data_IF_951718613775
#
_entry.id   IF_951718613775
#
_cell.length_a   1.000
_cell.length_b   1.000
_cell.length_c   1.000
_cell.angle_alpha   90.00
_cell.angle_beta   90.00
_cell.angle_gamma   90.00
#
_symmetry.space_group_name_H-M   'P 1'
#
loop_
_entity.id
_entity.type
_entity.pdbx_description
1 polymer ?
#
# COMPACT_ATOMS: atom_id res chain seq x y z
N UNK A 1 -19.15 -3.46 12.04
CA UNK A 1 -18.33 -2.36 12.83
C UNK A 1 -19.10 -1.15 12.60
N UNK A 2 -20.20 -0.88 11.75
CA UNK A 2 -21.02 0.40 11.47
C UNK A 2 -22.09 0.43 13.17
N UNK A 3 -22.70 -0.77 13.38
CA UNK A 3 -23.53 -0.96 14.30
C UNK A 3 -22.99 -0.82 15.50
N UNK A 4 -21.61 -1.11 15.88
CA UNK A 4 -20.28 -0.84 16.81
C UNK A 4 -20.24 0.30 17.22
N UNK A 5 -20.00 1.39 15.86
CA UNK A 5 -19.45 2.63 16.27
C UNK A 5 -20.65 3.34 16.44
N UNK A 6 -22.31 3.11 16.17
CA UNK A 6 -23.51 3.75 16.44
C UNK A 6 -23.57 3.58 17.43
N UNK A 7 -23.19 2.35 18.39
CA UNK A 7 -23.59 1.97 19.81
C UNK A 7 -22.58 2.93 20.60
N UNK A 8 -21.28 2.95 20.21
CA UNK A 8 -20.32 4.05 20.99
C UNK A 8 -20.59 5.96 21.10
N UNK A 9 -21.94 6.02 20.46
CA UNK A 9 -22.64 7.29 20.63
C UNK A 9 -21.92 8.60 19.11
N UNK A 10 -20.86 7.53 18.35
CA UNK A 10 -20.93 7.88 17.53
C UNK A 10 -22.06 8.29 16.12
N UNK A 11 -23.14 9.08 16.49
CA UNK A 11 -23.97 9.60 15.33
C UNK A 11 -23.77 10.01 14.22
N UNK A 12 -22.73 10.06 13.91
CA UNK A 12 -22.00 10.54 12.35
C UNK A 12 -21.59 9.44 11.55
N UNK A 13 -22.08 9.72 10.41
CA UNK A 13 -21.29 8.52 9.08
C UNK A 13 -20.26 8.53 9.33
N UNK A 14 -19.57 7.55 8.64
CA UNK A 14 -18.25 6.82 8.71
C UNK A 14 -18.02 7.07 7.46
N UNK A 15 -16.81 7.99 7.26
CA UNK A 15 -16.23 8.36 5.69
C UNK A 15 -15.37 7.20 5.47
N UNK A 16 -14.70 6.82 5.82
CA UNK A 16 -13.58 6.03 5.54
C UNK A 16 -12.56 5.16 6.96
N UNK A 17 -12.29 4.49 6.44
CA UNK A 17 -11.65 3.34 7.72
C UNK A 17 -9.87 2.77 7.40
N UNK A 18 -9.38 3.70 8.11
CA UNK A 18 -7.95 3.56 7.83
C UNK A 18 -6.92 2.71 8.79
N UNK A 19 -5.84 1.78 8.29
CA UNK A 19 -5.29 0.93 9.10
C UNK A 19 -4.16 1.73 9.56
N UNK A 20 -3.74 1.37 10.36
CA UNK A 20 -2.08 2.16 11.34
C UNK A 20 -1.66 0.98 12.28
N UNK A 21 -0.23 1.38 12.50
CA UNK A 21 0.62 0.91 13.67
C UNK A 21 -0.06 0.46 15.32
N UNK A 22 -1.12 1.45 15.32
CA UNK A 22 -1.85 1.23 16.60
C UNK A 22 -2.82 0.35 16.46
N UNK A 23 -3.36 0.28 15.59
CA UNK A 23 -5.15 -0.26 15.24
C UNK A 23 -5.44 0.39 14.10
N UNK A 24 -7.15 0.96 14.09
CA UNK A 24 -7.65 1.74 13.37
C UNK A 24 -8.18 2.80 13.54
N UNK A 25 -8.40 3.70 12.43
CA UNK A 25 -8.94 4.89 12.49
C UNK A 25 -9.81 5.47 11.53
N UNK A 26 -11.39 5.54 12.05
CA UNK A 26 -12.18 5.94 11.48
C UNK A 26 -12.24 7.74 11.12
N UNK A 27 -12.41 8.03 9.86
CA UNK A 27 -12.54 9.18 9.38
C UNK A 27 -14.25 9.57 9.75
N UNK A 28 -14.71 10.57 9.83
CA UNK A 28 -16.19 11.32 9.88
C UNK A 28 -15.60 12.88 9.29
N UNK A 29 -16.83 13.47 9.04
CA UNK A 29 -16.63 14.92 8.80
C UNK A 29 -15.51 15.74 9.28
N UNK A 30 -15.58 16.15 10.55
CA UNK A 30 -15.03 17.36 11.18
C UNK A 30 -13.95 16.49 12.05
N UNK A 31 -13.95 14.83 12.18
CA UNK A 31 -12.93 14.31 13.35
C UNK A 31 -11.96 12.82 12.77
N UNK A 32 -11.42 12.28 13.58
CA UNK A 32 -10.52 10.95 13.48
C UNK A 32 -10.66 10.60 14.71
N UNK A 33 -11.02 9.27 14.59
CA UNK A 33 -11.55 8.61 15.83
C UNK A 33 -10.06 7.32 15.85
N UNK A 34 -9.27 7.35 17.11
CA UNK A 34 -8.96 5.92 16.82
C UNK A 34 -9.23 4.87 17.67
N UNK A 35 -9.20 3.31 17.41
CA UNK A 35 -9.46 1.94 17.64
C UNK A 35 -8.06 1.27 18.10
N UNK A 36 -8.16 0.74 18.92
CA UNK A 36 -7.06 -0.06 19.16
C UNK A 36 -7.04 -1.61 18.77
N UNK A 37 -5.95 -2.20 18.14
CA UNK A 37 -5.90 -3.70 17.53
C UNK A 37 -6.35 -4.88 18.68
N UNK A 38 -6.39 -4.35 19.74
CA UNK A 38 -7.09 -5.60 20.39
C UNK A 38 -8.03 -5.47 21.60
N UNK A 39 -8.68 -3.97 21.30
CA UNK A 39 -9.63 -3.11 21.90
C UNK A 39 -10.69 -2.32 20.51
N UNK A 40 -12.19 -2.70 21.13
CA UNK A 40 -12.73 -2.12 20.49
C UNK A 40 -13.06 -0.33 21.21
N UNK A 41 -12.92 -0.23 22.00
CA UNK A 41 -12.99 1.02 22.95
C UNK A 41 -11.95 2.05 22.03
N UNK A 42 -12.70 3.37 22.22
CA UNK A 42 -12.38 4.73 21.46
C UNK A 42 -10.59 4.63 22.41
N UNK A 43 -9.69 4.59 21.60
CA UNK A 43 -8.67 5.04 22.09
C UNK A 43 -7.93 6.71 22.40
N UNK A 44 -8.30 7.46 20.95
CA UNK A 44 -8.31 8.93 20.79
C UNK A 44 -8.72 9.16 20.26
N UNK A 45 -9.23 10.59 19.96
CA UNK A 45 -10.02 11.26 19.26
C UNK A 45 -9.16 12.85 19.11
N UNK A 46 -9.23 13.43 17.29
CA UNK A 46 -8.49 14.09 16.67
C UNK A 46 -10.05 15.04 16.41
N UNK A 47 -10.70 16.12 16.53
CA UNK A 47 -11.27 17.28 15.94
C UNK A 47 -10.94 18.12 15.12
N UNK A 48 -11.15 18.62 14.04
CA UNK A 48 -10.36 19.40 12.98
C UNK A 48 -11.59 20.85 13.29
N UNK A 49 -10.57 22.23 12.79
CA UNK A 49 -11.34 23.25 13.39
C UNK A 49 -12.33 23.52 11.35
N UNK A 50 -13.02 22.47 10.68
CA UNK A 50 -13.52 22.51 9.68
C UNK A 50 -13.55 20.98 8.81
N UNK A 51 -14.06 21.24 8.03
CA UNK A 51 -14.20 19.39 6.97
C UNK A 51 -13.19 18.83 6.81
N UNK A 52 -12.58 17.66 6.92
CA UNK A 52 -11.79 16.71 6.65
C UNK A 52 -11.84 16.79 5.27
N UNK A 53 -11.34 17.38 4.34
CA UNK A 53 -11.35 16.89 2.76
C UNK A 53 -10.40 15.74 2.76
N UNK A 54 -9.15 15.19 3.40
CA UNK A 54 -8.32 13.86 3.25
C UNK A 54 -7.35 13.40 4.24
N UNK A 55 -7.27 12.58 4.55
CA UNK A 55 -6.34 11.79 5.07
C UNK A 55 -5.15 11.21 4.57
N UNK A 56 -4.17 11.30 5.19
CA UNK A 56 -3.28 9.47 4.55
C UNK A 56 -2.39 9.35 5.81
N UNK A 57 -2.33 7.80 6.03
CA UNK A 57 -1.37 7.09 6.83
C UNK A 57 0.34 6.89 6.62
N UNK A 58 0.54 6.97 7.29
CA UNK A 58 2.18 6.93 6.27
C UNK A 58 2.51 5.49 6.56
N UNK A 59 3.70 5.23 5.51
CA UNK A 59 3.59 3.53 5.19
C UNK A 59 4.34 3.02 6.52
N UNK A 60 4.48 3.58 7.66
CA UNK A 60 5.15 2.54 8.68
C UNK A 60 3.53 2.83 9.61
N UNK A 61 2.53 2.99 9.43
CA UNK A 61 1.33 3.30 9.80
C UNK A 61 1.86 4.25 11.29
N UNK A 62 2.84 4.69 12.22
CA UNK A 62 3.07 5.75 12.88
C UNK A 62 2.63 6.76 13.06
N UNK A 63 2.24 7.51 11.72
CA UNK A 63 1.59 9.07 11.71
C UNK A 63 0.75 8.93 10.72
N UNK A 64 -0.24 9.77 10.63
CA UNK A 64 -1.37 9.91 10.38
C UNK A 64 -1.56 11.57 9.89
N UNK A 65 -1.71 11.82 8.38
CA UNK A 65 -1.78 13.06 8.33
C UNK A 65 -3.02 13.76 8.05
N UNK A 66 -3.91 14.49 8.33
CA UNK A 66 -5.06 14.99 8.09
C UNK A 66 -5.21 16.50 7.68
N UNK A 67 -5.59 16.63 6.30
CA UNK A 67 -5.75 18.02 5.83
C UNK A 67 -7.23 18.36 6.29
N UNK A 68 -7.91 19.37 6.10
CA UNK A 68 -8.80 19.97 6.78
C UNK A 68 -9.28 21.53 5.83
N UNK A 69 -10.26 21.75 5.88
CA UNK A 69 -10.48 23.18 5.02
C UNK A 69 -11.57 23.89 6.44
N UNK A 70 -10.95 24.90 6.72
CA UNK A 70 -11.70 26.34 6.93
C UNK A 70 -11.95 27.85 6.85
N UNK A 71 -13.36 27.21 6.14
CA UNK A 71 -14.44 27.95 5.86
C UNK A 71 -14.26 29.93 6.35
N UNK A 72 -13.67 30.68 6.45
CA UNK A 72 -13.68 31.93 6.33
C UNK A 72 -14.29 33.28 5.31
N UNK A 73 -15.60 32.94 4.93
CA UNK A 73 -16.25 33.48 4.05
C UNK A 73 -16.10 33.41 2.69
N UNK A 74 -15.72 34.78 2.02
CA UNK A 74 -15.11 34.47 0.51
C UNK A 74 -13.21 34.03 0.86
N UNK A 75 -12.93 33.50 1.50
CA UNK A 75 -11.57 33.09 1.87
C UNK A 75 -11.52 31.94 2.22
N UNK A 76 -10.80 31.00 1.62
CA UNK A 76 -10.77 29.33 2.22
C UNK A 76 -9.44 29.50 2.78
N UNK A 77 -8.90 28.54 3.93
CA UNK A 77 -7.91 28.01 4.29
C UNK A 77 -8.06 26.64 4.64
N UNK A 78 -6.48 25.87 4.53
CA UNK A 78 -6.93 24.56 4.69
C UNK A 78 -5.85 24.55 6.04
N UNK A 79 -5.72 24.06 6.78
CA UNK A 79 -4.82 23.20 7.78
C UNK A 79 -4.43 22.10 7.47
N UNK A 80 -3.03 21.43 7.68
CA UNK A 80 -3.00 19.78 8.03
C UNK A 80 -2.36 19.72 9.22
N UNK A 81 -2.52 18.61 9.92
CA UNK A 81 -1.97 18.00 11.27
C UNK A 81 -1.18 16.56 11.39
N UNK A 82 -0.25 16.31 11.29
CA UNK A 82 0.28 15.06 11.47
C UNK A 82 0.13 14.95 12.73
N UNK A 83 -0.36 13.52 13.00
CA UNK A 83 -0.75 12.69 14.16
C UNK A 83 -0.10 11.90 14.73
N UNK A 84 0.28 11.48 15.99
CA UNK A 84 0.91 10.47 16.43
C UNK A 84 -0.19 9.34 16.37
N UNK A 85 -0.04 8.04 15.89
CA UNK A 85 -0.96 6.90 15.78
C UNK A 85 -1.11 6.60 17.06
N UNK A 86 -0.50 6.53 17.69
CA UNK A 86 -0.55 5.93 19.22
C UNK A 86 -1.88 6.24 20.08
N UNK A 87 -1.26 7.76 20.14
CA UNK A 87 -1.82 8.61 21.21
C UNK A 87 -2.85 10.02 20.09
N UNK A 88 -2.65 10.66 19.65
CA UNK A 88 -3.68 11.13 18.65
C UNK A 88 -3.01 12.53 18.70
N UNK A 89 -1.65 12.67 19.61
CA UNK A 89 -1.02 13.91 20.08
C UNK A 89 -0.39 14.58 18.36
N UNK A 90 -1.08 15.71 17.95
CA UNK A 90 -0.33 17.22 17.61
C UNK A 90 1.30 17.13 17.41
N UNK A 91 1.99 16.13 16.01
CA UNK A 91 3.13 15.92 15.85
C UNK A 91 3.75 17.57 15.39
N UNK A 92 2.71 17.86 14.15
CA UNK A 92 3.22 18.91 13.53
C UNK A 92 1.87 19.19 12.53
N UNK A 93 1.34 20.53 12.41
CA UNK A 93 0.62 21.71 12.19
C UNK A 93 1.08 22.42 11.34
N UNK A 94 0.18 22.62 10.13
CA UNK A 94 0.44 24.26 9.50
C UNK A 94 -0.71 24.73 8.97
N UNK A 95 -0.98 26.03 8.66
CA UNK A 95 -2.40 26.45 8.21
C UNK A 95 -1.83 27.07 6.78
N UNK A 96 -2.61 26.84 6.22
CA UNK A 96 -2.55 27.69 4.56
C UNK A 96 -3.09 28.39 4.03
N UNK A 97 -2.86 29.74 3.38
CA UNK A 97 -3.98 30.37 2.79
C UNK A 97 -4.83 29.34 1.17
N UNK A 98 -5.37 29.27 0.93
CA UNK A 98 -5.65 29.04 -0.61
C UNK A 98 -6.26 27.61 0.05
N UNK A 99 -6.82 26.98 -1.59
CA UNK A 99 -7.60 25.89 -1.72
C UNK A 99 -6.41 25.24 -1.61
N UNK A 100 -6.68 23.49 -0.93
CA UNK A 100 -5.71 22.86 -1.05
C UNK A 100 -5.80 22.57 -2.61
N UNK A 101 -4.06 22.01 -3.11
CA UNK A 101 -3.71 21.45 -4.39
C UNK A 101 -3.80 20.27 -4.58
N UNK A 102 -4.97 19.97 -4.96
CA UNK A 102 -5.42 18.64 -4.76
C UNK A 102 -5.37 17.21 -3.76
N UNK A 103 -4.48 15.97 -3.88
CA UNK A 103 -4.84 15.06 -2.82
C UNK A 103 -3.85 15.30 -1.89
N UNK A 104 -4.02 14.77 -0.30
CA UNK A 104 -3.08 15.07 0.74
C UNK A 104 -1.81 14.82 0.12
N UNK A 105 -1.41 13.97 -0.35
CA UNK A 105 0.11 13.44 -1.09
C UNK A 105 0.36 12.34 -0.05
N UNK A 106 1.62 11.80 -0.21
CA UNK A 106 2.13 10.85 0.23
C UNK A 106 2.76 10.72 1.89
N UNK A 107 2.78 10.46 3.09
CA UNK A 107 4.20 11.14 3.77
C UNK A 107 5.25 10.37 4.00
N UNK A 108 5.94 10.88 3.67
CA UNK A 108 7.19 10.48 4.06
C UNK A 108 8.36 11.36 4.87
N UNK A 109 9.75 10.49 5.37
CA UNK A 109 10.10 10.95 6.19
C UNK A 109 9.82 11.26 7.63
N UNK A 110 9.20 10.00 7.72
CA UNK A 110 8.37 10.06 9.39
C UNK A 110 7.25 11.22 9.30
N UNK A 111 6.68 11.80 8.42
CA UNK A 111 5.56 12.73 8.37
C UNK A 111 6.43 13.81 8.88
N UNK A 112 7.58 14.27 8.45
CA UNK A 112 8.13 15.62 8.49
C UNK A 112 7.98 16.26 6.98
N UNK A 113 7.81 16.01 5.91
CA UNK A 113 7.01 15.81 4.68
C UNK A 113 6.38 15.11 3.75
N UNK A 114 5.90 15.86 3.11
CA UNK A 114 5.01 15.01 2.17
C UNK A 114 4.90 15.28 0.71
N UNK A 115 4.83 14.25 -0.43
CA UNK A 115 5.30 14.09 -1.83
C UNK A 115 4.02 14.14 -2.47
N UNK A 116 3.89 15.39 -3.51
CA UNK A 116 2.47 15.25 -4.42
C UNK A 116 2.98 15.45 -5.83
N UNK A 117 1.95 14.61 -6.55
CA UNK A 117 1.68 15.05 -8.00
C UNK A 117 1.33 16.78 -8.24
N UNK A 118 2.27 16.85 -8.90
CA UNK A 118 1.99 18.71 -8.93
C UNK A 118 2.24 19.09 -10.71
N UNK A 119 0.86 18.17 -11.33
CA UNK A 119 0.68 18.57 -12.96
C UNK A 119 1.95 17.65 -13.40
N UNK A 120 2.85 17.89 -13.73
CA UNK A 120 4.25 17.19 -14.39
C UNK A 120 5.07 16.80 -13.52
N UNK A 121 4.88 18.03 -12.32
CA UNK A 121 6.07 17.72 -11.26
C UNK A 121 5.97 16.83 -9.78
N UNK A 122 7.18 16.13 -9.32
CA UNK A 122 7.23 15.55 -8.17
C UNK A 122 7.60 16.16 -7.44
N UNK A 123 6.95 16.30 -6.29
CA UNK A 123 7.36 17.37 -5.80
C UNK A 123 7.27 17.03 -3.63
N UNK A 124 8.40 17.51 -3.04
CA UNK A 124 8.53 17.58 -1.67
C UNK A 124 8.10 18.80 -0.76
N UNK A 125 7.56 18.19 0.09
CA UNK A 125 7.27 19.54 0.80
C UNK A 125 6.67 19.72 2.22
N UNK A 126 7.56 20.33 2.61
CA UNK A 126 8.07 20.20 4.73
C UNK A 126 6.47 20.64 5.14
N UNK A 127 5.76 19.76 6.08
CA UNK A 127 4.79 19.58 6.44
C UNK A 127 4.40 21.37 7.33
N UNK A 128 5.21 21.47 8.42
CA UNK A 128 6.09 22.84 9.43
C UNK A 128 5.19 23.71 8.67
N UNK A 129 5.47 24.53 7.43
CA UNK A 129 5.32 25.39 6.25
C UNK A 129 5.74 25.41 5.07
N UNK A 130 5.32 23.94 4.77
CA UNK A 130 5.07 24.18 3.21
C UNK A 130 6.13 24.37 2.42
N UNK A 131 6.84 24.73 3.14
CA UNK A 131 8.57 25.18 1.84
C UNK A 131 8.54 23.94 1.09
N UNK A 132 9.26 24.28 -0.11
CA UNK A 132 9.60 23.56 -0.85
C UNK A 132 10.69 22.87 -0.46
N UNK A 133 11.24 21.43 -0.38
CA UNK A 133 12.08 20.34 -0.10
C UNK A 133 12.71 19.88 -1.29
N UNK A 134 12.37 19.41 -2.24
CA UNK A 134 12.89 19.36 -3.86
C UNK A 134 11.70 18.75 -4.44
N UNK A 135 12.22 18.96 -6.05
CA UNK A 135 11.27 19.15 -7.13
C UNK A 135 12.18 18.11 -7.91
N UNK A 136 11.25 17.22 -9.03
CA UNK A 136 11.34 16.23 -10.00
C UNK A 136 10.42 16.81 -11.42
N UNK A 137 11.04 17.00 -12.56
CA UNK A 137 9.69 17.10 -13.59
C UNK A 137 10.16 16.22 -14.10
N UNK A 138 8.73 15.41 -13.91
CA UNK A 138 8.48 14.17 -14.48
C UNK A 138 8.45 14.22 -16.18
N UNK A 139 8.55 15.26 -16.95
CA UNK A 139 7.86 15.32 -18.22
C UNK A 139 9.39 15.58 -19.17
N UNK A 140 10.33 15.61 -18.41
CA UNK A 140 12.18 15.82 -19.25
C UNK A 140 12.28 14.99 -20.53
N UNK A 141 12.04 13.66 -19.80
CA UNK A 141 12.54 12.45 -20.67
C UNK A 141 11.82 12.45 -21.61
N UNK A 142 10.15 12.95 -21.62
CA UNK A 142 8.75 12.41 -22.95
C UNK A 142 9.00 13.60 -24.13
N UNK A 143 9.67 12.95 -24.78
CA UNK A 143 10.08 13.93 -26.07
C UNK A 143 8.65 14.39 -27.21
N UNK A 144 8.97 16.03 -26.92
CA UNK A 144 8.06 16.61 -27.46
C UNK A 144 6.42 16.33 -27.33
N UNK A 145 5.92 15.71 -25.98
CA UNK A 145 5.05 15.04 -25.62
C UNK A 145 4.98 15.40 -23.72
N UNK A 146 3.21 15.98 -23.57
CA UNK A 146 3.16 15.85 -22.02
C UNK A 146 2.97 14.74 -21.72
N UNK A 147 2.51 14.14 -20.00
CA UNK A 147 2.33 13.18 -19.26
C UNK A 147 0.75 12.89 -19.50
N UNK A 148 0.47 11.52 -19.68
CA UNK A 148 -0.85 11.16 -19.49
C UNK A 148 -1.87 10.85 -18.65
N UNK A 149 -0.68 10.17 -17.57
CA UNK A 149 -0.91 8.99 -16.54
C UNK A 149 0.20 9.18 -15.46
N UNK A 150 0.02 9.85 -14.28
CA UNK A 150 0.97 9.48 -13.41
C UNK A 150 0.23 8.75 -11.72
N UNK A 151 1.02 7.78 -11.26
CA UNK A 151 0.29 7.42 -10.47
C UNK A 151 1.69 7.29 -9.32
N UNK A 152 1.80 6.88 -7.99
CA UNK A 152 2.79 7.32 -6.79
C UNK A 152 2.31 6.25 -5.77
N UNK A 153 3.44 5.67 -5.54
CA UNK A 153 3.42 4.81 -4.07
C UNK A 153 4.83 5.97 -3.43
N UNK A 154 4.40 5.81 -2.33
CA UNK A 154 6.10 5.93 -1.39
C UNK A 154 5.67 5.29 -0.09
N UNK A 155 6.94 4.87 0.12
CA UNK A 155 7.11 5.02 2.23
C UNK A 155 7.77 5.78 2.55
N UNK A 156 8.45 5.70 4.13
CA UNK A 156 9.15 6.68 4.42
C UNK A 156 10.75 6.70 4.13
N UNK A 157 11.35 6.19 2.92
CA UNK A 157 12.58 6.54 2.40
C UNK A 157 12.55 6.85 1.20
N UNK A 158 11.28 6.40 -0.11
CA UNK A 158 11.65 6.30 -1.09
C UNK A 158 10.24 6.56 -1.69
N UNK A 159 10.21 7.21 -2.72
CA UNK A 159 8.97 7.47 -3.91
C UNK A 159 9.15 6.62 -5.45
N UNK A 160 7.93 5.86 -5.36
CA UNK A 160 7.95 4.68 -6.72
C UNK A 160 6.91 5.55 -7.71
N UNK A 161 7.27 6.16 -8.98
CA UNK A 161 5.97 6.92 -9.53
C UNK A 161 5.88 6.15 -10.98
N UNK A 162 4.71 5.76 -11.38
CA UNK A 162 4.53 5.48 -12.91
C UNK A 162 4.13 6.63 -13.80
N UNK A 163 4.45 6.72 -14.77
CA UNK A 163 4.32 7.65 -16.11
C UNK A 163 3.91 7.36 -17.48
N UNK A 164 2.93 7.71 -18.03
CA UNK A 164 2.98 7.42 -19.47
C UNK A 164 3.33 8.43 -20.37
N UNK A 165 4.19 8.77 -21.02
CA UNK A 165 4.04 10.06 -22.25
C UNK A 165 3.44 10.08 -23.38
N UNK A 166 2.58 11.18 -23.50
CA UNK A 166 1.83 10.83 -24.77
C UNK A 166 2.00 10.88 -26.18
N UNK A 167 2.91 11.24 -26.60
CA UNK A 167 2.98 11.03 -27.78
C UNK A 167 4.23 10.29 -27.92
N UNK A 168 5.23 9.57 -27.27
CA UNK A 168 6.05 8.53 -27.41
C UNK A 168 5.45 7.06 -26.79
N UNK A 169 4.62 6.88 -25.92
CA UNK A 169 3.84 6.07 -25.47
C UNK A 169 4.81 5.33 -24.50
N UNK A 170 6.03 5.88 -23.83
CA UNK A 170 7.23 5.80 -23.08
C UNK A 170 6.14 5.37 -21.95
N UNK A 171 5.93 4.51 -21.36
CA UNK A 171 6.11 4.26 -19.92
C UNK A 171 6.87 4.07 -19.12
N UNK A 172 7.20 4.70 -18.12
CA UNK A 172 8.53 4.13 -17.47
C UNK A 172 8.21 4.16 -15.59
N UNK A 173 8.93 3.33 -14.90
CA UNK A 173 8.55 3.64 -13.39
C UNK A 173 10.01 3.88 -12.64
N UNK A 174 9.96 5.21 -12.23
CA UNK A 174 10.77 5.58 -11.84
C UNK A 174 11.15 5.45 -10.08
N UNK A 175 12.37 5.60 -9.07
CA UNK A 175 12.38 5.22 -8.08
C UNK A 175 13.07 6.93 -7.52
N UNK A 176 12.61 7.51 -6.52
CA UNK A 176 13.06 8.65 -6.09
C UNK A 176 13.60 8.42 -4.21
N UNK A 177 14.65 8.83 -4.15
CA UNK A 177 14.75 9.00 -2.39
C UNK A 177 13.93 9.98 -1.76
N UNK A 178 13.08 9.98 -0.81
CA UNK A 178 12.32 10.78 -0.37
C UNK A 178 12.82 12.26 0.17
N UNK A 179 14.14 11.88 0.95
CA UNK A 179 14.58 13.04 1.82
C UNK A 179 15.48 13.91 0.87
N UNK A 180 16.01 13.24 -0.95
CA UNK A 180 16.98 14.50 -1.58
C UNK A 180 15.81 14.56 -2.56
N UNK A 181 15.06 14.16 -3.05
CA UNK A 181 14.20 13.55 -4.73
C UNK A 181 15.49 13.42 -5.61
N UNK A 182 16.69 12.59 -5.53
CA UNK A 182 17.50 12.19 -6.22
C UNK A 182 17.01 10.81 -6.76
N UNK A 183 16.82 10.74 -8.22
CA UNK A 183 16.05 9.55 -9.00
C UNK A 183 17.56 8.28 -8.94
N UNK A 184 17.04 7.04 -8.04
CA UNK A 184 17.83 6.27 -8.22
C UNK A 184 17.96 4.98 -8.75
N UNK A 185 16.85 4.59 -9.45
CA UNK A 185 16.29 3.39 -10.45
C UNK A 185 14.66 4.05 -11.40
N UNK A 186 15.16 3.36 -12.84
CA UNK A 186 13.98 3.55 -13.73
C UNK A 186 14.05 2.11 -14.36
N UNK A 187 13.28 1.95 -14.61
CA UNK A 187 12.47 0.76 -16.06
C UNK A 187 11.74 1.68 -17.24
N UNK A 188 11.53 1.43 -18.10
CA UNK A 188 11.41 1.60 -19.01
C UNK A 188 10.80 0.64 -19.98
N UNK A 189 9.62 1.08 -20.89
CA UNK A 189 9.01 0.28 -21.73
C UNK A 189 8.07 1.13 -23.23
N UNK A 190 8.17 0.74 -24.36
CA UNK A 190 7.38 1.24 -25.00
C UNK A 190 6.30 0.45 -26.01
N UNK A 191 5.18 1.35 -26.01
CA UNK A 191 4.21 1.65 -25.63
C UNK A 191 3.17 0.18 -24.53
N UNK A 192 3.44 -0.13 -23.73
CA UNK A 192 2.66 -1.43 -22.90
C UNK A 192 1.54 -0.46 -22.48
N UNK A 193 0.73 -1.66 -21.56
CA UNK A 193 -0.56 -1.14 -20.67
C UNK A 193 0.38 0.09 -19.62
N UNK A 194 -0.21 0.93 -18.92
CA UNK A 194 0.50 1.26 -17.94
C UNK A 194 0.15 0.98 -16.85
N UNK A 195 1.27 -0.29 -15.99
CA UNK A 195 1.27 -0.80 -14.55
C UNK A 195 0.76 -0.67 -13.73
N UNK A 196 -0.07 -0.96 -12.89
CA UNK A 196 -0.21 -0.25 -11.27
C UNK A 196 0.10 -0.57 -10.60
N UNK A 197 0.95 0.56 -9.34
CA UNK A 197 2.17 0.36 -8.10
C UNK A 197 1.32 0.55 -7.35
N UNK A 198 2.18 -0.68 -6.26
CA UNK A 198 1.54 -1.09 -5.17
C UNK A 198 2.54 -0.64 -3.87
N UNK A 199 1.95 -0.19 -3.13
CA UNK A 199 3.46 -0.60 -1.63
C UNK A 199 2.48 -1.48 -0.78
N UNK A 200 3.12 -2.58 -0.16
CA UNK A 200 2.78 -3.54 0.33
C UNK A 200 3.55 -3.09 1.68
N UNK A 201 2.64 -2.99 2.79
CA UNK A 201 2.98 -2.25 4.13
C UNK A 201 2.24 -3.86 5.00
N UNK A 202 2.75 -3.32 6.21
CA UNK A 202 2.28 -4.36 7.11
C UNK A 202 1.03 -3.91 7.60
N UNK A 203 0.38 -2.87 7.15
CA UNK A 203 -0.66 -2.84 7.40
C UNK A 203 -1.94 -2.73 6.47
N UNK A 204 -1.38 -3.30 5.24
CA UNK A 204 -2.10 -3.55 4.08
C UNK A 204 -3.45 -4.75 4.65
N UNK A 205 -4.49 -4.30 4.22
CA UNK A 205 -5.32 -5.36 4.61
C UNK A 205 -6.00 -6.33 4.30
N UNK A 206 -5.42 -7.64 4.17
CA UNK A 206 -5.72 -8.57 2.78
C UNK A 206 -7.38 -8.35 2.76
N UNK A 207 -7.56 -8.64 1.56
CA UNK A 207 -8.86 -8.75 0.43
C UNK A 207 -9.63 -7.58 0.39
N UNK A 208 -8.78 -6.11 1.01
CA UNK A 208 -9.55 -4.98 0.04
C UNK A 208 -8.94 -4.75 -1.17
N UNK A 209 -9.22 -3.82 -1.73
CA UNK A 209 -9.44 -2.99 -2.64
C UNK A 209 -7.60 -3.13 -3.31
N UNK A 210 -6.84 -2.36 -2.23
CA UNK A 210 -5.62 -1.94 -2.28
C UNK A 210 -4.61 -2.78 -2.04
N UNK A 211 -5.04 -4.35 -1.47
CA UNK A 211 -4.50 -5.70 -1.62
C UNK A 211 -3.84 -6.49 -2.90
N UNK A 212 -2.86 -6.12 -3.40
CA UNK A 212 -1.68 -6.92 -4.62
C UNK A 212 -2.27 -8.01 -4.51
N UNK A 213 -2.22 -8.46 -3.10
CA UNK A 213 -2.12 -10.22 -3.19
C UNK A 213 -3.20 -11.03 -3.43
N UNK A 214 -4.55 -10.94 -2.86
CA UNK A 214 -6.20 -10.90 -2.96
C UNK A 214 -6.09 -11.23 -4.17
N UNK A 215 -6.06 -10.85 -5.56
CA UNK A 215 -6.61 -10.40 -6.77
C UNK A 215 -5.38 -11.30 -7.66
N UNK A 216 -4.25 -11.56 -7.25
CA UNK A 216 -3.16 -11.70 -8.09
C UNK A 216 -3.35 -13.68 -8.54
N UNK A 217 -3.69 -14.13 -7.50
CA UNK A 217 -4.66 -15.59 -8.05
C UNK A 217 -5.89 -15.70 -9.39
N UNK A 218 -6.30 -14.47 -9.28
CA UNK A 218 -7.28 -14.19 -10.21
C UNK A 218 -6.81 -14.89 -12.28
N UNK A 219 -7.42 -16.17 -12.57
CA UNK A 219 -6.72 -16.68 -13.78
C UNK A 219 -6.86 -14.89 -14.60
N UNK A 220 -6.96 -14.40 -14.84
CA UNK A 220 -7.15 -13.29 -15.69
C UNK A 220 -5.06 -12.10 -15.54
N UNK A 221 -5.13 -12.50 -13.95
CA UNK A 221 -4.26 -11.41 -13.63
C UNK A 221 -2.71 -12.35 -13.14
N UNK A 222 -3.24 -13.67 -13.13
CA UNK A 222 -1.67 -14.53 -12.96
C UNK A 222 -0.63 -14.01 -13.87
N UNK A 223 0.22 -14.41 -13.18
CA UNK A 223 1.94 -14.06 -13.93
C UNK A 223 1.90 -12.84 -14.46
N UNK A 224 0.74 -11.76 -14.49
CA UNK A 224 1.44 -10.13 -14.82
C UNK A 224 2.15 -9.28 -13.37
N UNK A 225 2.22 -10.23 -12.39
CA UNK A 225 2.64 -9.50 -11.24
C UNK A 225 3.98 -9.25 -11.19
N UNK A 226 5.00 -8.32 -10.56
CA UNK A 226 6.21 -8.13 -10.52
C UNK A 226 6.67 -7.55 -8.65
N UNK A 227 7.40 -8.60 -8.02
CA UNK A 227 7.75 -7.91 -6.65
C UNK A 227 8.93 -7.56 -6.24
N UNK A 228 9.13 -6.62 -6.06
CA UNK A 228 10.19 -5.33 -6.01
C UNK A 228 10.98 -5.65 -4.37
N UNK A 229 12.01 -6.52 -4.09
CA UNK A 229 12.40 -5.10 -2.78
C UNK A 229 12.91 -4.34 -2.85
N UNK A 230 12.80 -3.36 -2.05
CA UNK A 230 13.09 -2.20 -1.68
C UNK A 230 14.24 -1.86 -1.25
N UNK A 231 14.52 -2.36 -0.47
CA UNK A 231 15.31 -2.29 0.89
C UNK A 231 16.79 -1.86 0.84
N UNK A 232 16.87 -2.68 -0.44
CA UNK A 232 18.49 -2.49 -0.94
C UNK A 232 19.10 -2.06 -1.66
N UNK A 233 18.68 -0.15 -1.77
CA UNK A 233 19.08 0.65 -3.14
C UNK A 233 20.61 0.71 -3.61
N UNK A 234 21.35 0.09 -2.61
CA UNK A 234 23.05 0.23 -3.02
C UNK A 234 23.25 -0.83 -4.06
N UNK A 235 22.64 -1.18 -4.32
CA UNK A 235 23.07 -2.96 -5.69
C UNK A 235 21.92 -2.67 -6.65
N UNK A 236 20.72 -1.24 -6.70
CA UNK A 236 19.41 -1.42 -7.29
C UNK A 236 18.26 -2.35 -6.97
N UNK A 237 17.62 -1.75 -7.73
CA UNK A 237 16.14 -2.78 -6.80
C UNK A 237 16.03 -3.80 -8.32
N UNK A 238 15.70 -5.36 -7.93
CA UNK A 238 15.60 -6.33 -8.61
C UNK A 238 14.01 -7.32 -8.56
N UNK A 239 13.91 -7.65 -9.37
CA UNK A 239 12.63 -8.25 -9.39
C UNK A 239 13.38 -9.68 -8.32
N UNK A 240 11.99 -9.91 -7.49
CA UNK A 240 12.13 -11.16 -6.49
C UNK A 240 11.76 -12.34 -6.85
N UNK A 241 12.33 -13.30 -6.41
CA UNK A 241 11.51 -14.87 -6.43
C UNK A 241 10.67 -15.10 -5.08
N UNK A 242 9.85 -15.46 -5.49
CA UNK A 242 8.65 -15.67 -4.11
C UNK A 242 7.94 -16.67 -3.73
N UNK A 243 7.62 -17.21 -2.62
CA UNK A 243 6.68 -18.13 -2.79
C UNK A 243 5.60 -18.51 -3.23
N UNK A 244 4.45 -19.45 -3.46
CA UNK A 244 5.49 -20.95 -3.40
C UNK A 244 5.79 -21.54 -4.35
N UNK A 245 5.86 -20.65 -5.59
CA UNK A 245 6.68 -21.04 -6.85
C UNK A 245 7.96 -21.27 -6.63
N UNK A 246 8.80 -21.02 -5.86
CA UNK A 246 9.76 -21.32 -5.18
C UNK A 246 10.49 -22.60 -4.94
N UNK A 247 9.48 -22.79 -3.66
CA UNK A 247 9.48 -24.24 -2.89
C UNK A 247 8.85 -25.49 -3.61
N UNK A 248 7.45 -24.92 -4.50
CA UNK A 248 7.02 -26.29 -4.98
C UNK A 248 6.53 -25.88 -6.81
N UNK A 249 6.92 -25.92 -7.34
CA UNK A 249 7.54 -24.79 -8.92
C UNK A 249 6.26 -25.84 -9.78
N UNK A 250 5.48 -27.28 -9.38
CA UNK A 250 4.40 -27.52 -10.03
C UNK A 250 3.15 -26.68 -9.72
N UNK A 251 3.21 -25.52 -8.83
CA UNK A 251 2.11 -24.76 -8.74
C UNK A 251 1.96 -23.74 -9.96
N UNK A 252 2.97 -23.55 -10.94
CA UNK A 252 3.45 -23.23 -12.28
C UNK A 252 2.04 -23.25 -13.27
N UNK A 253 1.75 -24.52 -12.51
CA UNK A 253 1.10 -25.76 -13.89
C UNK A 253 -0.76 -25.27 -13.93
N UNK A 254 -0.90 -24.34 -12.57
CA UNK A 254 -2.52 -24.03 -11.97
C UNK A 254 -2.19 -22.78 -11.78
N UNK A 255 -1.36 -22.07 -11.43
CA UNK A 255 -1.40 -20.37 -11.09
C UNK A 255 0.20 -19.89 -12.12
N UNK A 256 -0.10 -18.92 -12.10
CA UNK A 256 0.84 -18.37 -13.85
C UNK A 256 1.74 -17.95 -12.63
N UNK A 257 3.63 -18.17 -12.78
CA UNK A 257 4.19 -17.46 -11.34
C UNK A 257 4.45 -16.08 -11.90
N UNK A 258 4.74 -15.36 -11.27
CA UNK A 258 5.10 -13.72 -11.16
C UNK A 258 6.21 -14.01 -11.75
N UNK A 259 6.28 -12.01 -13.04
CA UNK A 259 7.38 -12.33 -13.53
C UNK A 259 8.33 -12.07 -12.86
N UNK A 260 10.10 -12.45 -13.16
CA UNK A 260 11.30 -12.68 -12.52
C UNK A 260 12.54 -11.40 -13.40
N UNK A 261 11.58 -10.81 -14.08
CA UNK A 261 12.71 -9.76 -14.74
C UNK A 261 11.55 -8.60 -15.38
N UNK A 262 12.61 -7.56 -16.35
CA UNK A 262 12.18 -6.33 -16.55
C UNK A 262 11.50 -6.35 -18.06
N UNK A 263 11.94 -7.10 -18.41
CA UNK A 263 11.90 -7.63 -19.91
C UNK A 263 10.90 -7.68 -20.70
N UNK A 264 9.57 -7.89 -19.84
CA UNK A 264 8.56 -8.41 -19.99
C UNK A 264 7.50 -6.79 -19.20
N UNK A 265 6.75 -6.17 -20.10
CA UNK A 265 5.92 -5.19 -18.68
C UNK A 265 5.12 -5.74 -18.12
N UNK A 266 4.92 -5.17 -16.75
CA UNK A 266 4.33 -6.11 -15.72
C UNK A 266 3.05 -5.14 -15.75
N UNK A 267 1.90 -5.63 -15.56
CA UNK A 267 0.60 -5.17 -15.35
C UNK A 267 0.72 -4.12 -14.13
N UNK A 268 1.26 -5.35 -13.39
CA UNK A 268 1.08 -5.05 -11.49
C UNK A 268 2.22 -5.16 -10.96
N UNK A 269 3.18 -3.92 -10.47
CA UNK A 269 4.19 -3.88 -9.90
C UNK A 269 4.14 -3.67 -8.26
N UNK A 270 4.41 -4.94 -7.37
CA UNK A 270 4.28 -4.65 -5.97
C UNK A 270 5.85 -4.03 -5.06
N UNK A 271 5.78 -3.02 -4.72
CA UNK A 271 7.09 -2.67 -3.73
C UNK A 271 6.94 -2.86 -2.35
N UNK A 272 8.10 -3.83 -1.80
CA UNK A 272 8.01 -4.54 -0.53
C UNK A 272 8.47 -3.29 0.85
N UNK A 273 7.14 -2.91 1.13
CA UNK A 273 7.23 -2.36 2.51
C UNK A 273 7.48 -3.08 3.86
N UNK A 274 7.04 -4.27 3.72
CA UNK A 274 7.37 -5.23 4.46
C UNK A 274 8.83 -6.62 4.20
N UNK A 275 9.08 -7.55 5.52
CA UNK A 275 10.22 -8.19 4.87
C UNK A 275 9.66 -9.09 3.96
N UNK A 276 10.58 -10.36 3.29
CA UNK A 276 10.12 -11.40 2.26
C UNK A 276 9.74 -12.41 3.11
N UNK A 277 9.90 -12.58 4.58
CA UNK A 277 9.52 -13.38 5.02
C UNK A 277 7.73 -13.40 5.30
N UNK A 278 7.66 -11.83 6.12
CA UNK A 278 6.05 -11.70 5.59
C UNK A 278 4.93 -11.73 4.03
N UNK A 279 5.56 -11.53 3.17
CA UNK A 279 5.51 -11.43 1.75
C UNK A 279 5.18 -13.06 1.34
N UNK A 280 5.98 -13.79 1.97
CA UNK A 280 5.90 -15.41 1.53
C UNK A 280 4.78 -16.09 2.61
N UNK A 281 5.09 -15.47 3.76
CA UNK A 281 3.33 -16.20 4.54
C UNK A 281 2.09 -15.70 3.94
N UNK A 282 1.97 -14.52 3.58
CA UNK A 282 1.11 -14.27 2.87
C UNK A 282 0.63 -15.10 1.55
N UNK A 283 1.80 -15.27 0.40
CA UNK A 283 1.63 -15.99 -1.04
C UNK A 283 1.43 -17.46 -0.28
N UNK A 284 1.89 -18.14 0.56
CA UNK A 284 1.90 -19.36 0.71
C UNK A 284 0.24 -19.33 1.11
N UNK A 285 -0.22 -18.84 2.09
CA UNK A 285 -1.75 -18.64 2.33
C UNK A 285 -2.31 -18.64 1.41
N UNK A 286 -2.18 -17.29 1.01
CA UNK A 286 -3.21 -17.10 -0.43
C UNK A 286 -3.45 -18.14 -1.73
N UNK A 287 -2.59 -18.74 -1.57
CA UNK A 287 -2.21 -19.65 -2.96
C UNK A 287 -2.65 -20.82 -2.69
N UNK A 288 -2.54 -21.30 -1.37
CA UNK A 288 -3.30 -22.29 -0.75
C UNK A 288 -4.86 -22.17 -0.84
N UNK A 289 -5.31 -21.34 -0.17
CA UNK A 289 -6.48 -20.75 -0.42
C UNK A 289 -6.83 -20.85 -1.65
N UNK A 290 -6.87 -20.56 -2.64
CA UNK A 290 -7.02 -20.74 -4.29
C UNK A 290 -6.69 -21.96 -4.77
N UNK A 291 -5.74 -22.69 -4.57
CA UNK A 291 -5.73 -23.61 -5.03
C UNK A 291 -6.76 -24.72 -4.61
N UNK A 292 -6.90 -24.52 -3.47
CA UNK A 292 -7.39 -25.48 -2.55
C UNK A 292 -9.31 -25.12 -2.87
N UNK A 293 -9.66 -24.26 -3.17
CA UNK A 293 -11.08 -23.62 -3.50
C UNK A 293 -11.65 -24.05 -5.12
N UNK A 294 -10.47 -24.35 -6.31
CA UNK A 294 -10.61 -24.51 -7.27
C UNK A 294 -10.49 -25.95 -8.32
N UNK A 295 -11.86 -26.25 -7.92
CA UNK A 295 -12.20 -27.65 -8.62
C UNK A 295 -11.37 -28.14 -9.76
N UNK A 296 -11.08 -27.28 -10.67
CA UNK A 296 -10.14 -28.02 -11.60
C UNK A 296 -8.81 -28.10 -11.37
N UNK A 297 -8.35 -27.66 -9.89
CA UNK A 297 -7.16 -28.66 -9.58
C UNK A 297 -7.45 -29.59 -8.49
N UNK A 298 -6.17 -30.76 -8.49
CA UNK A 298 -6.18 -31.76 -7.77
C UNK A 298 -5.92 -31.68 -6.57
N UNK A 299 -6.42 -30.18 -5.56
CA UNK A 299 -5.40 -29.85 -4.29
C UNK A 299 -6.98 -29.49 -3.87
N UNK A 300 -6.82 -29.98 -2.44
CA UNK A 300 -8.31 -30.12 -1.69
C UNK A 300 -8.51 -29.31 -0.35
N UNK A 301 -8.96 -28.77 0.62
CA UNK A 301 -8.88 -28.64 2.04
C UNK A 301 -8.28 -30.22 2.51
N UNK A 302 -9.12 -31.33 1.82
CA UNK A 302 -8.85 -32.44 2.71
C UNK A 302 -7.23 -32.78 2.64
N UNK A 303 -6.27 -31.98 1.51
CA UNK A 303 -4.73 -32.40 1.64
C UNK A 303 -4.22 -31.55 2.95
N UNK A 304 -5.13 -30.93 3.68
CA UNK A 304 -4.74 -29.36 4.39
C UNK A 304 -4.22 -30.78 6.09
N UNK A 305 -3.23 -30.52 6.73
CA UNK A 305 -3.52 -30.87 8.01
C UNK A 305 -4.65 -29.84 9.04
N UNK A 306 -6.14 -30.33 9.37
CA UNK A 306 -6.80 -30.05 10.34
C UNK A 306 -6.39 -28.79 10.81
N UNK A 307 -4.91 -29.14 12.04
CA UNK A 307 -4.13 -28.55 12.70
C UNK A 307 -4.06 -26.78 12.09
N UNK A 308 -3.84 -26.68 10.97
CA UNK A 308 -3.18 -25.52 10.23
C UNK A 308 -5.03 -23.99 10.13
N UNK A 309 -5.96 -24.72 10.77
CA UNK A 309 -7.40 -24.10 9.66
C UNK A 309 -7.91 -23.96 11.58
N UNK A 310 -8.90 -22.90 11.57
CA UNK A 310 -9.65 -22.11 12.75
C UNK A 310 -10.88 -22.58 12.42
N UNK A 311 -11.73 -23.51 13.47
CA UNK A 311 -12.60 -23.94 13.35
C UNK A 311 -12.83 -24.71 11.78
N UNK A 312 -12.13 -25.12 11.71
CA UNK A 312 -12.02 -25.76 9.89
C UNK A 312 -12.18 -25.25 8.93
N UNK A 313 -11.87 -23.72 9.47
CA UNK A 313 -11.86 -22.59 8.12
C UNK A 313 -10.33 -22.17 7.65
N UNK A 314 -10.19 -21.78 6.91
CA UNK A 314 -9.03 -21.32 6.25
C UNK A 314 -8.85 -19.91 7.55
N UNK A 315 -7.27 -19.16 7.48
CA UNK A 315 -7.62 -18.15 8.14
C UNK A 315 -7.15 -16.72 6.51
N UNK A 316 -7.94 -15.33 6.88
CA UNK A 316 -7.47 -14.90 5.98
C UNK A 316 -6.11 -13.88 6.11
N UNK A 317 -5.90 -13.88 7.33
CA UNK A 317 -4.44 -13.15 7.52
C UNK A 317 -3.17 -14.49 8.14
N UNK A 318 -2.12 -14.33 8.07
CA UNK A 318 -1.05 -14.91 8.88
C UNK A 318 -0.82 -14.84 10.70
N UNK A 319 -0.98 -13.27 10.48
CA UNK A 319 -1.27 -12.79 11.89
C UNK A 319 -2.63 -13.42 12.59
N UNK A 320 -3.33 -14.11 12.31
CA UNK A 320 -4.69 -14.83 13.03
C UNK A 320 -4.06 -16.14 13.64
N UNK A 321 -2.71 -16.48 13.57
CA UNK A 321 -2.15 -17.24 14.17
C UNK A 321 -1.94 -17.05 15.20
N UNK A 322 -2.10 -17.02 16.31
CA UNK A 322 -1.99 -16.73 17.95
C UNK A 322 -0.36 -17.50 18.31
N UNK A 323 -0.03 -18.97 18.17
CA UNK A 323 1.26 -19.41 17.93
C UNK A 323 1.92 -19.95 17.01
N UNK A 324 3.08 -18.66 16.76
CA UNK A 324 3.74 -18.80 15.79
C UNK A 324 3.91 -18.79 14.26
N UNK A 325 3.07 -18.24 13.55
CA UNK A 325 2.67 -18.31 12.00
C UNK A 325 3.86 -18.83 11.61
N UNK A 326 4.71 -18.75 11.54
CA UNK A 326 5.95 -19.48 10.45
C UNK A 326 5.71 -20.88 10.54
N UNK A 327 5.13 -21.34 11.77
CA UNK A 327 5.44 -22.87 11.96
C UNK A 327 4.26 -23.59 10.79
N UNK A 328 3.04 -22.50 10.95
CA UNK A 328 2.08 -23.27 10.47
C UNK A 328 1.92 -22.77 8.59
N UNK A 329 2.70 -21.58 8.55
CA UNK A 329 2.79 -21.41 7.27
C UNK A 329 4.08 -22.60 6.45
N UNK A 330 5.13 -22.80 7.35
CA UNK A 330 6.05 -24.21 6.96
C UNK A 330 5.34 -25.34 6.67
N UNK A 331 4.05 -25.89 7.33
CA UNK A 331 3.28 -27.02 6.93
C UNK A 331 2.21 -26.54 6.03
N UNK A 332 1.78 -25.60 5.44
CA UNK A 332 1.29 -25.06 4.24
C UNK A 332 2.20 -25.32 2.97
N UNK A 333 3.10 -24.70 3.29
CA UNK A 333 4.11 -24.96 2.01
C UNK A 333 5.01 -26.12 1.87
N UNK A 334 4.85 -27.24 2.89
CA UNK A 334 5.29 -28.62 2.80
C UNK A 334 3.83 -29.15 1.84
N UNK A 335 2.85 -29.06 2.61
CA UNK A 335 1.61 -29.87 1.31
C UNK A 335 1.39 -29.27 0.33
N UNK A 336 1.67 -27.97 0.07
CA UNK A 336 1.77 -27.78 -1.40
C UNK A 336 3.13 -28.07 -1.95
N UNK A 337 4.19 -28.56 -1.30
CA UNK A 337 5.61 -28.97 -1.84
C UNK A 337 5.04 -30.64 -2.20
N UNK A 338 4.57 -31.46 -1.32
CA UNK A 338 4.19 -32.83 -1.33
C UNK A 338 2.98 -32.89 -2.70
N UNK A 339 2.14 -32.15 -3.11
CA UNK A 339 1.37 -32.23 -3.54
C UNK A 339 2.11 -31.93 -5.13
N UNK A 340 2.47 -31.15 -5.68
CA UNK A 340 3.06 -30.38 -6.87
C UNK A 340 4.48 -30.53 -6.58
N UNK A 341 5.66 -31.14 -5.94
CA UNK A 341 6.47 -31.84 -6.49
C UNK A 341 6.94 -32.39 -7.51
#
# INVERSE_FOLDING_TARGET
>A
MEEFLAQEGLAEEVRGLLPTGAGLVALFDEQVVSFGAESSEEAWRFRSNGEISDVSVSSDGETILVQYVMGFGPWDRYGMAVLDARDGRIVESNNEWGVPAGSVGQLVERGEARVVVEGTRLVSRRISDGELVWENDLSESCMGGGIDNIDMVANVAQVFVVRECIDSGLVAVMGFEALSGDQFWEASWENPAVPRIHLLTEHTVPGEPEDPIDYMFDEARSGQFLFMDTRFMADGIAPIDVEPWRSAPGVSDHRARPLLDLDTPPAEIVFLGVSPADLNDRLVLSATISLAEDDNVPFTREDIDESLLIDGEFVENPRQWTTSSSAYVSGLEEALRTHFS
#
